data_IF_592150201956
#
_entry.id   IF_592150201956
#
_cell.length_a   1.000
_cell.length_b   1.000
_cell.length_c   1.000
_cell.angle_alpha   90.00
_cell.angle_beta   90.00
_cell.angle_gamma   90.00
#
_symmetry.space_group_name_H-M   'P 1'
#
loop_
_entity.id
_entity.type
_entity.pdbx_description
1 polymer ?
#
# COMPACT_ATOMS: atom_id res chain seq x y z
N UNK A 1 10.02 -20.61 5.88
CA UNK A 1 10.42 -19.19 5.26
C UNK A 1 9.38 -19.26 3.11
N UNK A 2 10.31 -19.95 2.36
CA UNK A 2 10.54 -20.11 1.66
C UNK A 2 8.73 -21.40 0.81
N UNK A 3 8.26 -21.98 1.62
CA UNK A 3 6.82 -22.44 1.42
C UNK A 3 5.95 -21.56 1.50
N UNK A 4 5.63 -20.34 2.62
CA UNK A 4 4.87 -19.65 2.97
C UNK A 4 4.91 -18.73 1.82
N UNK A 5 5.81 -18.47 1.12
CA UNK A 5 6.27 -17.53 0.16
C UNK A 5 5.57 -18.29 -1.29
N UNK A 6 5.98 -19.04 -1.63
CA UNK A 6 5.56 -20.14 -2.58
C UNK A 6 4.18 -20.08 -2.82
N UNK A 7 3.16 -20.38 -1.32
CA UNK A 7 1.93 -20.88 -1.13
C UNK A 7 1.05 -18.87 -1.36
N UNK A 8 1.92 -18.15 -0.79
CA UNK A 8 0.99 -16.70 -1.05
C UNK A 8 1.17 -16.38 -2.11
N UNK A 9 2.35 -16.49 -2.91
CA UNK A 9 2.44 -16.45 -4.27
C UNK A 9 1.48 -16.66 -5.18
N UNK A 10 1.22 -18.64 -5.25
CA UNK A 10 0.48 -19.26 -6.16
C UNK A 10 -1.42 -19.17 -5.85
N UNK A 11 -1.29 -18.46 -4.45
CA UNK A 11 -2.73 -18.51 -4.31
C UNK A 11 -3.24 -17.08 -5.14
N UNK A 12 -1.86 -16.22 -4.78
CA UNK A 12 -2.48 -14.81 -5.21
C UNK A 12 -2.30 -14.24 -6.99
N UNK A 13 -1.36 -15.57 -7.52
CA UNK A 13 -1.60 -15.40 -8.72
C UNK A 13 -2.74 -16.08 -9.63
N UNK A 14 -3.48 -17.39 -8.67
CA UNK A 14 -5.14 -17.89 -8.98
C UNK A 14 -5.71 -17.06 -9.03
N UNK A 15 -5.36 -16.12 -7.74
CA UNK A 15 -7.25 -15.31 -7.32
C UNK A 15 -6.78 -14.21 -8.55
N UNK A 16 -5.68 -13.69 -9.12
CA UNK A 16 -5.91 -12.70 -10.47
C UNK A 16 -5.97 -13.45 -11.93
N UNK A 17 -6.26 -14.80 -11.69
CA UNK A 17 -6.23 -15.62 -12.88
C UNK A 17 -7.79 -16.08 -12.98
N UNK A 18 -8.37 -16.18 -11.98
CA UNK A 18 -9.59 -16.23 -11.34
C UNK A 18 -10.46 -14.64 -11.82
N UNK A 19 -9.98 -13.44 -11.36
CA UNK A 19 -10.47 -12.54 -11.51
C UNK A 19 -10.55 -11.87 -12.74
N UNK A 20 -9.09 -12.49 -13.65
CA UNK A 20 -9.07 -12.27 -15.24
C UNK A 20 -10.30 -12.62 -15.67
N UNK A 21 -10.38 -13.94 -15.53
CA UNK A 21 -11.31 -14.99 -16.39
C UNK A 21 -12.73 -14.46 -16.33
N UNK A 22 -13.03 -14.19 -14.95
CA UNK A 22 -14.56 -13.40 -14.40
C UNK A 22 -14.82 -12.26 -15.19
N UNK A 23 -13.72 -11.43 -15.53
CA UNK A 23 -13.93 -9.98 -15.92
C UNK A 23 -14.21 -9.98 -17.50
N UNK A 24 -13.65 -11.48 -18.04
CA UNK A 24 -13.30 -11.38 -19.35
C UNK A 24 -14.67 -12.14 -19.92
N UNK A 25 -14.80 -12.80 -18.88
CA UNK A 25 -16.17 -13.33 -19.16
C UNK A 25 -17.87 -12.29 -19.15
N UNK A 26 -17.73 -11.38 -17.73
CA UNK A 26 -18.60 -9.78 -17.67
C UNK A 26 -18.64 -9.64 -19.41
N UNK A 27 -16.94 -9.10 -19.47
CA UNK A 27 -17.21 -8.19 -20.91
C UNK A 27 -17.76 -9.11 -22.33
N UNK A 28 -17.67 -10.15 -22.36
CA UNK A 28 -17.99 -11.28 -23.25
C UNK A 28 -19.36 -11.07 -23.54
N UNK A 29 -19.62 -11.28 -22.06
CA UNK A 29 -21.25 -11.07 -21.85
C UNK A 29 -21.65 -9.55 -22.85
N UNK A 30 -21.37 -8.66 -21.76
CA UNK A 30 -21.04 -7.07 -21.79
C UNK A 30 -21.48 -7.01 -23.44
N UNK A 31 -20.60 -7.18 -24.35
CA UNK A 31 -20.14 -6.73 -25.57
C UNK A 31 -21.51 -7.33 -26.67
N UNK A 32 -21.94 -8.04 -26.06
CA UNK A 32 -23.23 -8.82 -27.05
C UNK A 32 -24.39 -7.76 -26.86
N UNK A 33 -24.24 -6.70 -25.98
CA UNK A 33 -25.49 -5.83 -25.36
C UNK A 33 -25.29 -4.15 -25.84
N UNK A 34 -24.32 -3.83 -26.22
CA UNK A 34 -24.00 -2.50 -26.43
C UNK A 34 -23.22 -1.76 -27.05
N UNK A 35 -23.26 -1.13 -28.22
CA UNK A 35 -22.39 -0.46 -29.07
C UNK A 35 -20.75 0.34 -28.75
N UNK A 36 -20.09 0.32 -30.04
CA UNK A 36 -18.98 0.69 -30.39
C UNK A 36 -18.12 1.90 -28.90
N UNK A 37 -17.65 2.09 -28.58
CA UNK A 37 -16.81 2.95 -27.81
C UNK A 37 -16.39 2.99 -26.08
N UNK A 38 -16.79 1.65 -25.68
CA UNK A 38 -16.39 1.57 -24.67
C UNK A 38 -15.01 0.69 -24.03
N UNK A 39 -14.65 0.19 -25.05
CA UNK A 39 -13.23 -0.93 -24.75
C UNK A 39 -12.63 -0.50 -24.25
N UNK A 40 -11.92 0.51 -24.21
CA UNK A 40 -10.45 1.02 -23.39
C UNK A 40 -10.89 1.63 -22.48
N UNK A 41 -11.59 2.03 -21.76
CA UNK A 41 -11.69 2.25 -20.78
C UNK A 41 -11.58 0.66 -19.86
N UNK A 42 -12.43 -0.25 -20.48
CA UNK A 42 -12.13 -1.56 -19.34
C UNK A 42 -10.56 -1.96 -19.52
N UNK A 43 -10.11 -2.36 -20.61
CA UNK A 43 -8.78 -3.13 -21.00
C UNK A 43 -7.63 -2.23 -19.95
N UNK A 44 -7.91 -0.81 -19.66
CA UNK A 44 -6.79 -0.42 -18.83
C UNK A 44 -7.29 -0.87 -17.29
N UNK A 45 -8.48 -0.96 -16.81
CA UNK A 45 -9.02 -1.73 -15.47
C UNK A 45 -8.31 -2.92 -15.32
N UNK A 46 -8.21 -3.85 -16.64
CA UNK A 46 -8.02 -5.18 -17.19
C UNK A 46 -6.35 -5.16 -16.29
N UNK A 47 -5.92 -4.24 -16.71
CA UNK A 47 -4.20 -4.79 -16.72
C UNK A 47 -3.76 -3.91 -15.47
N UNK A 48 -4.25 -3.00 -15.02
CA UNK A 48 -3.45 -2.29 -13.94
C UNK A 48 -3.89 -2.56 -12.59
N UNK A 49 -5.48 -3.13 -12.25
CA UNK A 49 -6.01 -3.20 -10.75
C UNK A 49 -5.84 -4.83 -11.14
N UNK A 50 -5.52 -5.42 -11.83
CA UNK A 50 -5.04 -6.77 -11.14
C UNK A 50 -3.39 -7.22 -10.66
N UNK A 51 -2.62 -5.74 -11.01
CA UNK A 51 -1.15 -5.85 -10.58
C UNK A 51 -1.69 -5.06 -9.08
N UNK A 52 -2.54 -4.74 -8.52
CA UNK A 52 -2.89 -3.84 -7.26
C UNK A 52 -3.41 -4.67 -6.08
N UNK A 53 -4.38 -5.69 -7.11
CA UNK A 53 -5.34 -6.53 -6.51
C UNK A 53 -4.12 -8.11 -6.49
N UNK A 54 -3.20 -8.28 -7.35
CA UNK A 54 -1.57 -9.37 -6.90
C UNK A 54 -1.78 -9.08 -4.99
N UNK A 55 -1.27 -7.52 -4.95
CA UNK A 55 -0.36 -7.50 -4.10
C UNK A 55 -0.99 -7.04 -2.86
N UNK A 56 -2.51 -6.98 -3.14
CA UNK A 56 -3.38 -6.91 -2.41
C UNK A 56 -3.52 -8.50 -1.98
N UNK A 57 -3.85 -9.50 -2.34
CA UNK A 57 -4.06 -10.61 -1.53
C UNK A 57 -2.27 -11.38 -1.80
N UNK A 58 -0.84 -11.03 -1.58
CA UNK A 58 -0.37 -11.55 -1.33
C UNK A 58 0.64 -10.23 0.19
N UNK A 59 0.43 -9.09 -0.28
CA UNK A 59 1.06 -8.64 0.47
C UNK A 59 0.04 -7.73 1.40
N UNK A 60 -1.56 -7.64 1.18
CA UNK A 60 -2.02 -6.60 2.01
C UNK A 60 -2.78 -7.42 3.51
N UNK A 61 -3.69 -8.16 3.38
CA UNK A 61 -4.70 -8.50 4.22
C UNK A 61 -3.54 -9.46 5.30
N UNK A 62 -3.09 -10.41 4.63
CA UNK A 62 -2.32 -11.60 5.16
C UNK A 62 -1.16 -10.96 6.07
N UNK A 63 -0.73 -10.36 5.23
CA UNK A 63 1.18 -9.79 6.09
C UNK A 63 0.58 -8.82 6.96
N UNK A 64 -0.48 -7.72 6.97
CA UNK A 64 -1.00 -6.61 7.35
C UNK A 64 -1.20 -7.45 8.98
N UNK A 65 -2.28 -8.59 8.73
CA UNK A 65 -2.71 -9.62 10.26
C UNK A 65 -1.41 -10.12 10.89
N UNK A 66 -0.88 -10.71 10.41
CA UNK A 66 0.73 -11.25 10.55
C UNK A 66 1.61 -10.30 11.28
N UNK A 67 1.62 -9.63 10.93
CA UNK A 67 2.79 -8.39 11.77
C UNK A 67 2.34 -7.52 12.78
N UNK A 68 0.89 -7.71 12.48
CA UNK A 68 0.33 -6.10 13.63
C UNK A 68 0.22 -7.57 15.07
N UNK A 69 -0.19 -8.69 14.76
CA UNK A 69 0.04 -9.63 15.81
C UNK A 69 0.88 -10.13 16.04
N UNK A 70 2.45 -10.58 15.19
CA UNK A 70 3.20 -10.84 15.83
C UNK A 70 3.89 -9.81 16.64
N UNK A 71 3.50 -8.23 16.26
CA UNK A 71 4.29 -7.10 17.22
C UNK A 71 3.31 -7.31 18.29
N UNK A 72 2.38 -6.77 17.99
CA UNK A 72 1.35 -6.93 19.41
C UNK A 72 1.79 -7.90 20.61
N UNK A 73 2.03 -9.32 20.06
CA UNK A 73 2.04 -10.44 21.32
C UNK A 73 3.25 -10.00 21.73
N UNK A 74 4.55 -9.60 20.80
CA UNK A 74 6.10 -9.75 21.07
C UNK A 74 5.70 -8.05 22.07
N UNK A 75 4.70 -7.30 21.82
CA UNK A 75 5.56 -5.94 22.60
C UNK A 75 4.52 -6.07 23.83
N UNK A 76 3.02 -7.21 24.08
CA UNK A 76 2.50 -7.84 24.79
C UNK A 76 3.55 -8.36 26.02
N UNK A 77 3.97 -9.50 25.44
CA UNK A 77 4.96 -9.95 26.33
C UNK A 77 6.28 -9.08 26.90
N UNK A 78 6.83 -8.55 26.04
CA UNK A 78 7.55 -7.58 26.62
C UNK A 78 7.28 -7.02 27.53
N UNK A 79 6.07 -6.40 27.46
CA UNK A 79 5.67 -5.31 28.84
C UNK A 79 5.60 -5.93 29.78
N UNK A 80 5.02 -7.72 29.89
CA UNK A 80 4.68 -7.86 31.19
C UNK A 80 6.36 -8.70 31.63
N UNK A 81 6.82 -9.33 30.87
CA UNK A 81 8.44 -9.58 31.39
C UNK A 81 9.47 -9.46 31.74
N UNK A 82 9.57 -7.93 30.62
CA UNK A 82 10.68 -6.86 30.77
C UNK A 82 10.43 -5.35 31.27
N UNK A 83 10.29 -5.39 32.68
CA UNK A 83 9.99 -3.78 32.89
C UNK A 83 10.55 -2.56 32.39
N UNK A 84 12.20 -2.92 32.47
CA UNK A 84 12.67 -1.67 31.60
C UNK A 84 12.21 -1.62 30.15
N UNK A 85 11.55 -2.25 29.13
CA UNK A 85 11.18 -2.22 28.24
C UNK A 85 9.71 -1.32 28.14
N UNK A 86 8.98 -1.80 29.16
CA UNK A 86 7.51 -0.51 29.35
C UNK A 86 7.24 1.09 28.77
N UNK A 87 8.85 1.47 29.14
CA UNK A 87 8.78 2.97 28.44
C UNK A 87 9.29 3.04 27.06
N UNK A 88 9.97 2.41 26.69
CA UNK A 88 10.56 1.64 25.75
C UNK A 88 9.24 1.75 24.66
N UNK A 89 8.38 0.95 24.83
CA UNK A 89 7.27 0.25 24.14
C UNK A 89 6.53 1.83 23.96
N UNK A 90 6.37 2.83 24.37
CA UNK A 90 5.43 4.07 24.10
C UNK A 90 5.67 4.99 22.83
N UNK A 91 6.56 5.29 22.39
CA UNK A 91 7.00 5.66 21.11
C UNK A 91 6.44 4.77 20.08
N UNK A 92 6.47 3.24 20.07
CA UNK A 92 6.05 1.74 19.00
C UNK A 92 4.64 2.33 19.43
N UNK A 93 4.25 2.29 20.31
CA UNK A 93 2.27 2.73 20.76
C UNK A 93 2.17 3.79 19.91
N UNK A 94 2.57 4.85 20.22
CA UNK A 94 2.43 6.29 18.98
C UNK A 94 2.81 5.90 18.09
N UNK A 95 4.02 5.49 17.45
CA UNK A 95 3.65 5.50 15.82
C UNK A 95 2.86 4.34 15.42
N UNK A 96 2.23 2.74 15.78
CA UNK A 96 1.33 2.14 15.61
C UNK A 96 0.34 3.17 15.44
N UNK A 97 -0.31 4.23 16.43
CA UNK A 97 -1.83 5.15 16.59
C UNK A 97 -1.11 6.22 15.13
N UNK A 98 -0.12 7.13 15.08
CA UNK A 98 0.02 7.61 13.50
C UNK A 98 0.13 7.16 12.50
N UNK A 99 0.35 5.98 12.89
CA UNK A 99 0.48 5.15 11.02
C UNK A 99 -1.24 4.60 11.01
N UNK A 100 -1.57 4.72 11.90
CA UNK A 100 -3.13 3.94 11.88
C UNK A 100 -3.97 5.19 11.01
N UNK A 101 -3.68 6.51 11.71
CA UNK A 101 -4.23 7.97 11.80
C UNK A 101 -3.95 8.36 10.22
N UNK A 102 -2.85 7.57 9.44
CA UNK A 102 -2.17 8.25 8.59
C UNK A 102 -2.52 6.99 7.26
N UNK A 103 -3.69 6.48 7.43
CA UNK A 103 -4.29 5.53 6.61
C UNK A 103 -5.78 6.28 5.84
N UNK A 104 -6.02 7.13 6.63
CA UNK A 104 -7.16 8.27 5.69
C UNK A 104 -6.52 8.94 5.04
N UNK A 105 -5.94 9.75 4.75
CA UNK A 105 -5.13 10.66 4.02
C UNK A 105 -4.62 9.99 2.79
N UNK A 106 -3.47 8.65 3.50
CA UNK A 106 -3.42 7.86 2.37
C UNK A 106 -4.52 7.56 1.36
N UNK A 107 -5.91 6.63 2.14
CA UNK A 107 -6.77 6.40 1.30
C UNK A 107 -7.42 7.47 0.49
N UNK A 108 -7.32 8.62 0.54
CA UNK A 108 -7.87 9.61 -0.35
C UNK A 108 -6.94 10.44 -1.63
N UNK A 109 -5.94 10.10 -0.82
CA UNK A 109 -4.55 10.21 -2.31
C UNK A 109 -4.44 9.16 -3.04
N UNK A 110 -4.68 7.55 -2.73
CA UNK A 110 -4.76 6.73 -3.68
C UNK A 110 -6.09 6.96 -4.49
N UNK A 111 -6.95 7.47 -3.84
CA UNK A 111 -8.35 7.35 -4.51
C UNK A 111 -8.21 8.44 -5.90
N UNK A 112 -7.32 9.81 -5.53
CA UNK A 112 -7.56 10.74 -6.08
C UNK A 112 -6.62 10.44 -7.49
N UNK A 113 -5.75 10.25 -6.95
CA UNK A 113 -4.34 9.65 -8.00
C UNK A 113 -5.19 8.87 -9.06
N UNK A 114 -5.88 7.35 -8.95
CA UNK A 114 -6.50 6.86 -9.30
C UNK A 114 -7.39 7.46 -10.37
N UNK A 115 -7.89 8.36 -9.51
CA UNK A 115 -9.01 9.07 -10.62
C UNK A 115 -8.71 10.10 -12.01
N UNK A 116 -7.53 10.78 -11.04
CA UNK A 116 -6.89 11.44 -12.64
C UNK A 116 -5.84 10.34 -13.83
N UNK A 117 -5.56 9.14 -13.16
CA UNK A 117 -5.19 8.48 -13.71
C UNK A 117 -6.41 7.84 -15.21
N UNK A 118 -7.40 7.60 -14.66
CA UNK A 118 -8.33 7.14 -15.11
C UNK A 118 -8.96 8.53 -16.19
N UNK A 119 -8.53 9.54 -15.65
CA UNK A 119 -9.48 10.61 -16.85
C UNK A 119 -8.10 10.92 -17.83
N UNK A 120 -6.67 11.07 -17.88
CA UNK A 120 -5.95 10.66 -18.77
C UNK A 120 -5.89 9.58 -19.80
N UNK A 121 -6.20 8.53 -19.55
CA UNK A 121 -6.09 7.49 -20.11
C UNK A 121 -7.89 7.19 -20.82
N UNK A 122 -8.54 7.74 -20.56
CA UNK A 122 -9.62 8.07 -21.09
C UNK A 122 -9.55 9.19 -22.33
N UNK A 123 -8.41 10.29 -22.05
CA UNK A 123 -8.11 11.07 -23.40
C UNK A 123 -7.55 10.54 -24.04
N UNK A 124 -6.81 9.93 -23.84
CA UNK A 124 -5.60 9.03 -24.35
C UNK A 124 -6.35 8.38 -25.72
N UNK A 125 -7.24 7.32 -25.21
CA UNK A 125 -8.47 6.37 -25.70
C UNK A 125 -8.80 7.13 -26.84
N UNK A 126 -9.45 8.71 -26.42
CA UNK A 126 -10.18 8.80 -27.34
C UNK A 126 -9.62 9.66 -28.36
N UNK A 127 -8.39 10.48 -28.04
CA UNK A 127 -7.50 11.13 -29.29
C UNK A 127 -6.87 9.92 -29.86
N UNK A 128 -6.45 8.96 -29.63
CA UNK A 128 -6.14 7.39 -30.40
C UNK A 128 -6.94 7.14 -31.24
N UNK A 129 -8.43 7.24 -31.27
CA UNK A 129 -9.28 6.14 -31.98
C UNK A 129 -9.61 8.03 -33.07
N UNK A 130 -9.37 9.16 -32.58
CA UNK A 130 -9.89 9.72 -33.55
C UNK A 130 -8.63 10.13 -34.44
N UNK A 131 -7.50 9.95 -33.90
CA UNK A 131 -6.42 10.25 -35.22
C UNK A 131 -6.89 8.66 -36.38
N UNK A 132 -6.62 7.27 -35.41
CA UNK A 132 -7.71 6.12 -36.26
C UNK A 132 -7.96 6.28 -37.41
N UNK A 133 -9.43 7.08 -37.11
CA UNK A 133 -10.26 7.09 -37.46
C UNK A 133 -10.40 8.47 -39.19
N UNK A 134 -9.24 9.04 -38.93
CA UNK A 134 -9.10 10.22 -39.89
C UNK A 134 -9.89 11.64 -39.05
N UNK A 135 -10.50 11.97 -38.25
CA UNK A 135 -11.15 12.66 -37.95
C UNK A 135 -10.06 13.96 -37.62
N UNK A 136 -10.52 15.31 -37.79
CA UNK A 136 -9.86 16.73 -37.79
C UNK A 136 -9.99 16.40 -36.55
N UNK A 137 -8.53 16.37 -36.06
CA UNK A 137 -8.00 16.68 -34.81
C UNK A 137 -7.62 17.80 -34.54
N UNK A 138 -8.10 18.72 -33.81
CA UNK A 138 -8.10 20.10 -33.58
C UNK A 138 -6.76 20.41 -32.70
N UNK A 139 -5.82 20.56 -33.57
CA UNK A 139 -4.10 20.72 -33.35
C UNK A 139 -4.11 21.72 -32.23
N UNK A 140 -2.92 21.78 -31.60
CA UNK A 140 -2.70 22.64 -30.28
C UNK A 140 -3.30 22.47 -29.21
N UNK A 141 -4.72 22.56 -29.18
CA UNK A 141 -5.36 22.44 -27.29
C UNK A 141 -5.63 20.52 -27.40
N UNK A 142 -5.39 19.94 -27.94
CA UNK A 142 -5.61 18.84 -27.08
C UNK A 142 -4.02 18.46 -26.67
N UNK A 143 -2.72 18.89 -27.05
CA UNK A 143 -1.68 18.45 -26.53
C UNK A 143 -1.59 19.72 -25.15
N UNK A 144 -2.14 20.74 -25.27
CA UNK A 144 -2.06 21.67 -23.60
C UNK A 144 -3.03 20.42 -22.81
N UNK A 145 -3.91 20.08 -23.24
CA UNK A 145 -4.90 18.75 -22.31
C UNK A 145 -4.29 17.61 -21.74
N UNK A 146 -3.36 17.42 -22.57
CA UNK A 146 -2.50 16.06 -22.06
C UNK A 146 -0.97 16.76 -21.38
N UNK A 147 -0.72 17.91 -21.21
CA UNK A 147 -0.01 18.34 -20.41
C UNK A 147 -0.63 18.28 -19.21
N UNK A 148 -1.67 19.16 -18.86
CA UNK A 148 -2.79 19.91 -17.36
C UNK A 148 -3.14 18.25 -16.98
N UNK A 149 -3.52 16.91 -17.84
CA UNK A 149 -3.72 16.14 -17.32
C UNK A 149 -2.93 14.83 -16.36
N UNK A 150 -1.33 15.32 -17.27
CA UNK A 150 -0.54 14.27 -17.00
C UNK A 150 0.48 15.24 -15.47
N UNK A 151 0.37 16.54 -15.71
CA UNK A 151 0.26 16.94 -14.46
C UNK A 151 -0.35 16.70 -13.18
N UNK A 152 -2.07 16.67 -13.60
CA UNK A 152 -2.66 16.30 -12.28
C UNK A 152 -2.34 14.77 -11.40
N UNK A 153 -1.72 14.26 -12.75
CA UNK A 153 -1.43 13.20 -12.24
C UNK A 153 -0.50 12.81 -11.73
N UNK A 154 0.76 13.50 -12.46
CA UNK A 154 2.00 13.93 -11.47
C UNK A 154 1.99 14.10 -10.06
N UNK A 155 1.33 15.13 -10.22
CA UNK A 155 0.75 16.12 -8.75
C UNK A 155 0.04 15.05 -7.34
N UNK A 156 -0.80 14.42 -8.24
CA UNK A 156 -1.56 13.30 -7.38
C UNK A 156 -0.71 11.98 -6.88
N UNK A 157 0.51 11.39 -7.49
CA UNK A 157 1.59 10.32 -7.52
C UNK A 157 2.31 10.99 -6.41
N UNK A 158 3.05 12.13 -6.78
CA UNK A 158 3.79 12.82 -5.96
C UNK A 158 3.29 13.00 -4.12
N UNK A 159 1.97 13.55 -4.07
CA UNK A 159 1.25 12.91 -2.98
C UNK A 159 0.89 11.65 -2.10
N UNK A 160 0.39 10.80 -2.79
CA UNK A 160 0.80 9.57 -2.28
C UNK A 160 1.66 9.30 -2.07
N UNK A 161 2.94 9.42 -3.02
CA UNK A 161 4.14 8.91 -2.31
C UNK A 161 4.76 9.86 -1.03
N UNK A 162 4.37 10.77 -1.14
CA UNK A 162 4.56 12.23 0.61
C UNK A 162 4.01 10.98 1.58
N UNK A 163 2.26 10.78 1.73
CA UNK A 163 2.10 10.08 2.83
C UNK A 163 2.08 8.58 2.94
N UNK A 164 2.62 8.09 2.09
CA UNK A 164 3.05 6.46 1.84
C UNK A 164 4.43 6.86 3.04
N UNK A 165 5.49 7.25 2.23
CA UNK A 165 6.69 7.96 2.78
C UNK A 165 6.50 8.06 4.42
N UNK A 166 5.57 9.40 4.83
CA UNK A 166 5.20 9.43 6.13
C UNK A 166 5.10 8.30 6.84
N UNK A 167 4.29 7.50 6.31
CA UNK A 167 4.24 6.13 7.16
C UNK A 167 5.13 5.34 7.53
N UNK A 168 6.25 5.32 6.54
CA UNK A 168 7.29 4.63 6.61
C UNK A 168 8.30 5.01 7.09
N UNK A 169 8.64 6.60 7.65
CA UNK A 169 9.25 7.34 8.32
C UNK A 169 8.62 7.22 9.86
N UNK A 170 7.54 7.93 9.31
CA UNK A 170 6.86 7.21 11.39
C UNK A 170 7.26 5.99 12.19
N UNK A 171 6.98 4.84 11.58
CA UNK A 171 7.01 3.64 11.73
C UNK A 171 9.00 3.39 12.17
N UNK A 172 9.62 3.83 11.23
CA UNK A 172 11.37 4.12 11.50
C UNK A 172 11.51 4.66 12.51
N UNK A 173 11.05 6.16 12.41
CA UNK A 173 11.54 6.80 13.87
C UNK A 173 10.93 6.35 14.96
N UNK A 174 9.90 5.62 15.30
CA UNK A 174 9.03 5.23 16.40
C UNK A 174 9.92 4.17 17.03
N UNK A 175 10.36 3.33 16.00
CA UNK A 175 11.68 2.38 16.24
C UNK A 175 13.15 2.68 16.77
N UNK A 176 13.50 3.91 16.31
CA UNK A 176 14.55 4.57 16.73
C UNK A 176 14.47 5.18 18.06
N UNK A 177 13.57 5.74 18.15
CA UNK A 177 13.44 6.33 19.23
C UNK A 177 12.91 5.57 20.93
N UNK A 178 12.70 4.54 20.30
CA UNK A 178 12.13 3.43 21.18
C UNK A 178 13.58 2.98 21.87
N UNK A 179 14.56 2.51 20.97
CA UNK A 179 15.91 2.16 20.95
C UNK A 179 16.48 2.93 21.80
N UNK A 180 16.58 4.41 21.69
CA UNK A 180 17.12 5.58 22.02
C UNK A 180 16.67 5.87 23.74
N UNK A 181 15.15 5.26 23.83
CA UNK A 181 14.71 5.25 25.12
C UNK A 181 15.20 4.32 26.10
N UNK A 182 15.50 3.23 25.64
CA UNK A 182 15.98 2.20 26.40
C UNK A 182 17.28 2.13 26.30
N UNK A 183 18.01 2.54 25.50
CA UNK A 183 19.91 2.50 26.15
C UNK A 183 20.02 4.16 27.22
N UNK A 184 18.92 5.19 27.72
CA UNK A 184 18.72 6.28 28.30
C UNK A 184 18.48 5.60 29.93
N UNK A 185 17.59 4.60 29.80
CA UNK A 185 16.80 3.70 31.06
C UNK A 185 17.62 2.37 31.29
N UNK A 186 18.68 1.72 30.49
CA UNK A 186 19.63 1.09 30.98
C UNK A 186 20.95 1.84 31.67
N UNK A 187 21.17 3.05 30.99
CA UNK A 187 22.31 3.79 31.52
C UNK A 187 21.92 4.11 33.11
N UNK A 188 20.62 4.81 33.07
CA UNK A 188 20.31 5.24 34.58
C UNK A 188 19.98 4.03 35.63
N UNK A 189 19.91 3.11 35.01
CA UNK A 189 19.27 1.62 36.03
C UNK A 189 20.82 1.40 36.37
N UNK A 190 21.95 1.73 35.96
CA UNK A 190 23.57 1.23 37.00
C UNK A 190 23.10 -0.28 36.63
N UNK A 191 22.88 -1.07 35.41
CA UNK A 191 22.88 -2.57 35.53
C UNK A 191 24.22 -2.77 34.62
N UNK A 192 24.88 -3.74 35.52
CA UNK A 192 26.14 -4.10 35.03
C UNK A 192 25.85 -5.52 33.86
N UNK A 193 26.04 -5.17 32.77
CA UNK A 193 25.59 -6.07 31.72
C UNK A 193 25.15 -5.63 30.70
N UNK A 194 26.42 -6.07 29.27
CA UNK A 194 25.77 -5.60 27.98
C UNK A 194 25.18 -6.53 27.19
N UNK A 195 25.05 -7.69 27.64
CA UNK A 195 24.55 -9.07 27.12
C UNK A 195 22.88 -9.05 26.97
N UNK A 196 22.36 -7.98 28.31
CA UNK A 196 20.99 -8.19 28.17
C UNK A 196 20.39 -6.82 27.66
N UNK A 197 21.35 -5.92 27.30
CA UNK A 197 20.44 -4.58 25.84
C UNK A 197 20.81 -5.25 25.01
N UNK A 198 21.68 -6.15 24.37
CA UNK A 198 21.47 -6.57 23.31
C UNK A 198 20.38 -7.41 22.62
N UNK A 199 20.40 -8.42 23.78
CA UNK A 199 18.72 -9.13 23.46
C UNK A 199 17.64 -8.64 23.45
N UNK A 200 17.41 -7.46 24.03
CA UNK A 200 15.72 -6.29 24.61
C UNK A 200 16.35 -5.52 23.13
N UNK A 201 17.30 -4.38 22.67
CA UNK A 201 17.23 -3.94 21.35
C UNK A 201 16.82 -5.13 20.32
N UNK A 202 17.17 -6.34 20.16
CA UNK A 202 17.02 -7.16 19.68
C UNK A 202 15.52 -7.51 19.19
N UNK A 203 14.68 -7.44 20.26
CA UNK A 203 13.22 -7.54 20.62
C UNK A 203 12.89 -6.24 20.23
N UNK A 204 13.10 -5.14 20.81
CA UNK A 204 12.58 -3.66 20.09
C UNK A 204 12.98 -3.73 18.06
N UNK A 205 13.96 -4.15 17.70
CA UNK A 205 14.00 -3.84 16.87
C UNK A 205 13.11 -5.03 15.80
N UNK A 206 13.06 -6.25 16.21
CA UNK A 206 11.99 -6.71 15.72
C UNK A 206 10.42 -6.44 15.56
N UNK A 207 10.18 -5.76 16.91
CA UNK A 207 8.71 -5.19 17.15
C UNK A 207 8.64 -4.08 15.61
N UNK A 208 9.41 -3.20 15.83
CA UNK A 208 10.15 -2.06 15.04
C UNK A 208 9.60 -2.64 13.21
N UNK A 209 10.16 -3.21 13.06
CA UNK A 209 10.33 -4.01 11.66
C UNK A 209 8.84 -4.51 10.85
N UNK A 210 8.68 -5.34 12.54
CA UNK A 210 7.43 -5.43 12.36
C UNK A 210 5.70 -4.62 12.07
N UNK A 211 6.12 -3.08 12.86
CA UNK A 211 5.67 -2.21 12.65
C UNK A 211 5.38 -1.88 11.29
N UNK A 212 6.68 -1.46 10.66
CA UNK A 212 7.43 -0.98 9.46
C UNK A 212 6.60 -1.46 8.58
N UNK A 213 6.55 -3.40 8.31
CA UNK A 213 6.08 -4.49 7.67
C UNK A 213 4.46 -3.95 7.76
N UNK A 214 4.17 -3.43 8.69
CA UNK A 214 2.07 -3.34 8.51
C UNK A 214 1.69 -2.24 7.88
N UNK A 215 2.74 -1.32 8.16
CA UNK A 215 2.40 0.31 7.38
C UNK A 215 2.95 -0.37 5.61
N UNK A 216 3.91 -0.73 5.14
CA UNK A 216 3.66 -1.44 4.10
C UNK A 216 2.43 -1.89 3.40
N UNK A 217 1.97 -3.50 4.61
CA UNK A 217 1.01 -3.70 4.28
C UNK A 217 -0.40 -3.18 4.30
N UNK A 218 -0.62 -2.20 4.96
CA UNK A 218 -1.43 -1.02 5.42
C UNK A 218 -1.56 -0.49 4.25
N UNK A 219 -0.35 -0.02 3.35
CA UNK A 219 -0.85 0.67 1.96
C UNK A 219 -0.90 -0.08 0.44
N UNK A 220 -0.39 -1.39 0.75
CA UNK A 220 -1.12 -2.42 -0.19
C UNK A 220 -2.50 -2.81 0.10
N UNK A 221 -3.44 -2.65 1.29
CA UNK A 221 -4.62 -3.58 1.47
C UNK A 221 -5.60 -2.53 1.14
N UNK A 222 -5.05 -0.72 1.38
CA UNK A 222 -5.75 0.21 1.34
C UNK A 222 -5.92 0.27 -0.72
N UNK A 223 -4.78 0.21 -1.41
CA UNK A 223 -4.72 0.01 -2.66
C UNK A 223 -5.73 -1.06 -3.61
N UNK A 224 -5.56 -1.88 -2.77
CA UNK A 224 -6.31 -2.74 -3.65
C UNK A 224 -7.71 -3.32 -2.62
N UNK A 225 -8.47 -2.96 -2.07
CA UNK A 225 -9.96 -2.39 -1.38
C UNK A 225 -10.05 -1.23 -2.44
N UNK A 226 -9.56 -0.18 -2.89
CA UNK A 226 -10.02 0.98 -3.81
C UNK A 226 -10.24 -0.03 -5.30
N UNK A 227 -9.38 -1.09 -5.78
CA UNK A 227 -9.54 -1.52 -7.04
C UNK A 227 -10.72 -2.41 -6.63
N UNK A 228 -10.97 -2.87 -5.74
CA UNK A 228 -11.91 -4.27 -5.62
C UNK A 228 -13.36 -3.50 -5.70
N UNK A 229 -13.57 -2.48 -4.84
CA UNK A 229 -14.91 -1.86 -4.95
C UNK A 229 -15.29 -1.22 -6.48
N UNK A 230 -13.97 -1.51 -7.31
CA UNK A 230 -14.76 -1.01 -8.55
C UNK A 230 -14.59 -1.85 -9.71
N UNK A 231 -14.32 -3.17 -9.26
CA UNK A 231 -15.03 -4.58 -9.85
C UNK A 231 -16.23 -4.74 -9.54
N UNK A 232 -16.70 -4.52 -8.49
CA UNK A 232 -18.32 -4.54 -8.28
C UNK A 232 -19.29 -3.58 -8.77
#
# INVERSE_FOLDING_TARGET
MLLQRWVGETFAQLYVTDCRAALFAALAQHRRSRARGADARWMTLLINDMAALRNYALRGTVRLWTSATAAGAAAAWAANTLPQLRLSLIPLAIGAALVALLARPLTSAIAAQRKERGRLNRFLVRRVHAELTGEPGGGGHGFRKLETLSDDLSRAAVRRAGHAGAMEAVATLAGLAAALILALVWQASGQPGHAGLAGSLTLLGFIAARLLESARALHARIGGRIALDRLQ
#
